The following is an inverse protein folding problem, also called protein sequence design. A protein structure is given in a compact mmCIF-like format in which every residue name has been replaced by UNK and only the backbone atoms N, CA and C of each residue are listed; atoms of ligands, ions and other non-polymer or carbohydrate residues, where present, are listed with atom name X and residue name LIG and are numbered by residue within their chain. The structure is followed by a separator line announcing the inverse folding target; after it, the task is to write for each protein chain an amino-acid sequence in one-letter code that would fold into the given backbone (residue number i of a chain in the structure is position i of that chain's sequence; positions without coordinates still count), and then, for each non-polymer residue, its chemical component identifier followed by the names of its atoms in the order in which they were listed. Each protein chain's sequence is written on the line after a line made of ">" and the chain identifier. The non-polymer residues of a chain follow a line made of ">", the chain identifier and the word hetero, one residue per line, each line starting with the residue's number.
data_IF_683793243330
#
_entry.id   IF_683793243330
#
_cell.length_a   1.000
_cell.length_b   1.000
_cell.length_c   1.000
_cell.angle_alpha   90.00
_cell.angle_beta   90.00
_cell.angle_gamma   90.00
#
_symmetry.space_group_name_H-M   'P 1'
#
loop_
_entity.id
_entity.type
_entity.pdbx_description
1 polymer ?
#
# COMPACT_ATOMS: atom_id res chain seq x y z
N UNK A 1 8.94 2.77 49.90
CA UNK A 1 9.78 1.60 49.87
C UNK A 1 8.87 0.77 48.98
N UNK A 2 7.75 0.83 49.76
CA UNK A 2 6.53 -0.48 48.59
C UNK A 2 6.03 0.03 47.64
N UNK A 3 5.33 0.98 47.81
CA UNK A 3 5.26 2.36 46.93
C UNK A 3 5.53 2.61 45.24
N UNK A 4 6.68 3.19 45.49
CA UNK A 4 7.44 3.05 44.30
C UNK A 4 7.80 1.64 43.48
N UNK A 5 7.86 0.44 44.03
CA UNK A 5 7.68 -1.16 43.26
C UNK A 5 6.85 -1.10 42.60
N UNK A 6 5.40 -1.12 43.46
CA UNK A 6 4.71 -1.11 42.41
C UNK A 6 4.19 -0.05 41.35
N UNK A 7 4.84 0.88 41.88
CA UNK A 7 4.79 1.63 40.47
C UNK A 7 5.53 1.36 39.34
N UNK A 8 7.00 0.96 39.51
CA UNK A 8 7.91 0.79 38.65
C UNK A 8 7.07 -0.77 37.89
N UNK A 9 6.54 -1.87 38.36
CA UNK A 9 5.80 -2.71 38.07
C UNK A 9 4.85 -2.40 37.36
N UNK A 10 4.17 -1.56 37.56
CA UNK A 10 2.85 -1.12 36.82
C UNK A 10 3.07 -0.17 35.58
N UNK A 11 3.99 0.82 35.45
CA UNK A 11 5.17 0.80 34.56
C UNK A 11 5.09 -0.04 33.15
N UNK A 12 6.21 -0.79 33.83
CA UNK A 12 6.53 -1.87 32.82
C UNK A 12 5.36 -2.57 32.43
N UNK A 13 4.07 -3.03 32.77
CA UNK A 13 3.10 -4.19 32.13
C UNK A 13 2.67 -2.89 31.01
N UNK A 14 2.63 -1.62 31.27
CA UNK A 14 1.71 -0.81 30.73
C UNK A 14 2.76 -1.02 29.27
N UNK A 15 4.41 -0.29 29.23
CA UNK A 15 4.91 -0.22 28.09
C UNK A 15 5.02 -1.55 27.25
N UNK A 16 4.92 -2.75 27.94
CA UNK A 16 5.29 -3.96 27.21
C UNK A 16 3.89 -4.33 26.61
N UNK A 17 2.80 -4.42 27.23
CA UNK A 17 1.34 -4.47 26.49
C UNK A 17 0.93 -3.48 25.34
N UNK A 18 1.56 -2.07 25.80
CA UNK A 18 1.36 -0.85 24.35
C UNK A 18 2.21 -1.47 23.05
N UNK A 19 3.27 -2.17 22.91
CA UNK A 19 4.11 -2.47 21.88
C UNK A 19 3.45 -3.71 21.82
N UNK A 20 2.84 -4.63 22.47
CA UNK A 20 2.04 -6.09 22.10
C UNK A 20 0.84 -5.07 21.39
N UNK A 21 0.37 -4.45 21.91
CA UNK A 21 -1.04 -3.74 20.42
C UNK A 21 -0.22 -3.44 19.72
N UNK A 22 0.25 -2.09 19.57
CA UNK A 22 0.95 -1.81 18.62
C UNK A 22 1.32 -3.12 17.23
N UNK A 23 2.40 -3.83 17.57
CA UNK A 23 1.96 -5.14 16.81
C UNK A 23 1.18 -6.03 16.63
N UNK A 24 0.12 -6.36 17.28
CA UNK A 24 -1.11 -7.15 16.82
C UNK A 24 -1.98 -6.45 15.67
N UNK A 25 -2.17 -4.98 16.41
CA UNK A 25 -3.15 -4.14 15.20
C UNK A 25 -2.30 -3.32 14.60
N UNK A 26 -0.68 -3.45 14.09
CA UNK A 26 -0.30 -2.95 13.03
C UNK A 26 -0.34 -1.91 12.96
N UNK A 27 0.04 -1.01 14.01
CA UNK A 27 -0.26 0.54 13.99
C UNK A 27 1.14 0.86 13.41
N UNK A 28 2.10 1.79 12.83
CA UNK A 28 2.94 2.44 12.55
C UNK A 28 3.16 3.44 13.44
N UNK A 29 3.40 3.70 14.93
CA UNK A 29 3.91 4.71 15.72
C UNK A 29 4.93 4.44 15.96
N UNK A 30 6.12 4.73 14.80
CA UNK A 30 7.71 4.51 15.01
C UNK A 30 8.53 5.43 15.89
N UNK A 31 7.67 6.12 16.12
CA UNK A 31 7.49 7.26 17.44
C UNK A 31 8.34 6.72 18.97
N UNK A 32 6.62 6.63 19.29
CA UNK A 32 6.57 6.48 20.11
C UNK A 32 6.71 4.66 20.22
N UNK A 33 6.74 4.18 19.27
CA UNK A 33 7.71 2.62 19.65
C UNK A 33 8.94 2.71 19.66
N UNK A 34 9.84 3.66 19.37
CA UNK A 34 11.29 3.90 19.80
C UNK A 34 11.07 4.46 21.18
N UNK A 35 10.81 5.25 21.76
CA UNK A 35 11.09 5.83 22.85
C UNK A 35 10.43 4.80 23.67
N UNK A 36 9.22 4.19 24.34
CA UNK A 36 9.17 3.08 24.84
C UNK A 36 9.71 2.17 24.88
N UNK A 37 10.29 1.31 23.24
CA UNK A 37 10.85 0.04 23.45
C UNK A 37 12.69 0.41 23.55
N UNK A 38 13.07 1.73 23.23
CA UNK A 38 14.33 1.62 23.75
C UNK A 38 14.69 2.20 25.82
N UNK A 39 13.63 2.51 25.89
CA UNK A 39 13.57 2.10 27.72
C UNK A 39 13.30 0.83 28.07
N UNK A 40 12.42 0.31 27.15
CA UNK A 40 12.35 -1.06 28.13
C UNK A 40 13.40 -2.33 27.71
N UNK A 41 14.27 -2.19 26.42
CA UNK A 41 15.48 -2.47 26.69
C UNK A 41 16.56 -2.51 27.43
N UNK A 42 16.46 -1.11 27.66
CA UNK A 42 17.65 -0.82 28.36
C UNK A 42 17.62 -0.86 30.14
N UNK A 43 16.19 -0.55 30.50
CA UNK A 43 15.83 -0.94 31.61
C UNK A 43 15.07 -2.07 32.40
N UNK A 44 14.65 -2.60 31.33
CA UNK A 44 13.83 -4.03 31.74
C UNK A 44 14.63 -5.39 31.08
N UNK A 45 14.93 -5.25 30.12
CA UNK A 45 15.68 -6.58 29.32
C UNK A 45 15.45 -8.05 30.44
N UNK A 46 15.76 -7.57 31.24
CA UNK A 46 15.90 -8.70 32.13
C UNK A 46 14.70 -9.50 32.46
N UNK A 47 13.59 -8.73 32.64
CA UNK A 47 12.15 -8.78 32.64
C UNK A 47 11.08 -9.68 31.65
N UNK A 48 11.77 -9.71 30.46
CA UNK A 48 10.99 -9.61 29.05
C UNK A 48 10.88 -10.92 28.88
N UNK A 49 11.82 -11.57 29.44
CA UNK A 49 12.02 -13.52 29.01
C UNK A 49 12.15 -13.47 27.62
N UNK A 50 11.24 -14.31 26.52
CA UNK A 50 11.45 -14.63 25.42
C UNK A 50 10.92 -13.33 24.21
N UNK A 51 9.50 -12.20 25.29
CA UNK A 51 9.71 -11.03 24.61
C UNK A 51 10.57 -10.40 23.97
N UNK A 52 11.87 -10.30 24.51
CA UNK A 52 12.47 -9.42 24.28
C UNK A 52 13.08 -9.55 22.42
N UNK A 53 13.17 -10.30 22.00
CA UNK A 53 13.46 -10.75 20.84
C UNK A 53 12.86 -10.06 19.77
N UNK A 54 11.23 -9.94 20.09
CA UNK A 54 9.88 -10.13 19.09
C UNK A 54 9.92 -7.87 19.28
N UNK A 55 10.43 -7.42 20.63
CA UNK A 55 10.76 -6.40 20.90
C UNK A 55 12.03 -5.49 20.58
N UNK A 56 12.88 -6.09 20.33
CA UNK A 56 13.91 -5.84 19.49
C UNK A 56 13.99 -5.66 18.12
N UNK A 57 13.44 -6.32 17.42
CA UNK A 57 12.83 -6.51 16.09
C UNK A 57 12.15 -5.14 15.68
N UNK A 58 10.82 -5.31 16.67
CA UNK A 58 10.08 -3.67 16.31
C UNK A 58 10.51 -2.64 16.35
N UNK A 59 11.75 -2.28 17.38
CA UNK A 59 12.09 -1.10 18.05
C UNK A 59 13.01 -1.04 16.76
N UNK A 60 13.55 -2.12 16.22
CA UNK A 60 14.79 -1.71 15.47
C UNK A 60 13.78 -1.24 13.79
N UNK A 61 12.66 -1.95 13.27
CA UNK A 61 11.66 -1.46 12.33
C UNK A 61 11.12 -0.02 12.67
N UNK A 62 11.15 0.52 13.60
CA UNK A 62 10.71 1.80 14.14
C UNK A 62 11.50 2.55 14.12
N UNK A 63 13.01 2.23 14.60
CA UNK A 63 14.34 3.10 14.59
C UNK A 63 14.59 3.16 13.02
N UNK A 64 14.34 2.78 12.26
CA UNK A 64 14.79 2.28 10.81
C UNK A 64 13.60 3.66 10.26
N UNK A 65 12.52 3.41 10.22
CA UNK A 65 11.65 4.78 10.48
C UNK A 65 11.82 6.06 11.04
N UNK A 66 12.33 5.98 11.96
CA UNK A 66 12.74 7.54 12.35
C UNK A 66 14.09 7.75 12.11
N UNK A 67 15.05 6.89 11.30
CA UNK A 67 16.41 7.44 11.06
C UNK A 67 17.19 7.28 12.16
N UNK A 68 16.90 6.64 13.26
CA UNK A 68 17.68 5.97 14.39
C UNK A 68 18.77 5.25 13.73
N UNK A 69 19.77 4.89 12.92
CA UNK A 69 20.64 3.98 12.53
C UNK A 69 21.37 3.49 13.82
N UNK A 70 21.44 4.50 14.70
CA UNK A 70 22.31 3.23 15.71
C UNK A 70 21.63 2.66 17.01
N UNK A 71 20.39 2.79 17.03
CA UNK A 71 19.59 2.20 17.58
C UNK A 71 19.39 0.68 16.96
N UNK A 72 19.08 0.85 15.40
CA UNK A 72 18.12 0.05 14.79
C UNK A 72 19.89 -1.00 14.01
N UNK A 73 20.57 0.06 14.63
CA UNK A 73 22.12 -1.55 14.40
C UNK A 73 21.79 -1.80 15.36
N UNK A 74 22.04 -1.37 16.88
CA UNK A 74 21.97 -2.42 17.94
C UNK A 74 21.28 -3.43 18.42
N UNK A 75 20.26 -2.92 18.16
CA UNK A 75 18.61 -4.47 18.10
C UNK A 75 19.56 -5.18 17.06
N UNK A 76 19.88 -4.98 15.64
CA UNK A 76 20.17 -6.16 14.46
C UNK A 76 21.30 -6.75 15.24
N UNK A 77 22.11 -6.35 16.01
CA UNK A 77 23.42 -7.10 16.56
C UNK A 77 22.80 -7.80 17.54
N UNK A 78 22.21 -7.60 18.90
CA UNK A 78 21.16 -8.56 19.29
C UNK A 78 20.47 -9.79 18.87
N UNK A 79 19.56 -8.97 17.70
CA UNK A 79 19.38 -10.26 16.75
C UNK A 79 20.12 -11.24 16.26
N UNK A 80 21.15 -10.74 15.94
CA UNK A 80 22.16 -11.89 15.06
C UNK A 80 23.07 -12.73 15.69
N UNK A 81 23.23 -12.35 17.34
CA UNK A 81 23.92 -12.75 17.94
C UNK A 81 22.96 -14.39 18.73
N UNK A 82 21.73 -13.89 19.06
CA UNK A 82 20.86 -14.90 19.43
C UNK A 82 20.56 -15.82 18.27
N UNK A 83 19.96 -15.24 16.85
CA UNK A 83 19.33 -15.96 15.98
C UNK A 83 20.71 -16.11 14.47
N UNK A 84 21.86 -16.53 14.58
CA UNK A 84 22.57 -16.69 13.78
C UNK A 84 22.25 -17.89 12.30
N UNK A 85 22.33 -17.11 11.27
CA UNK A 85 21.83 -17.77 10.01
C UNK A 85 20.29 -17.20 9.95
N UNK A 86 19.25 -16.94 10.53
CA UNK A 86 18.30 -16.45 10.62
C UNK A 86 17.73 -15.92 9.26
N UNK A 87 16.63 -16.28 8.50
CA UNK A 87 16.19 -15.74 7.25
C UNK A 87 15.46 -14.13 7.51
N UNK A 88 14.75 -14.69 9.31
CA UNK A 88 14.43 -13.20 9.12
C UNK A 88 15.08 -12.35 9.67
N UNK A 89 16.61 -12.61 10.42
CA UNK A 89 17.40 -11.56 10.48
C UNK A 89 18.60 -11.08 9.32
N UNK A 90 18.46 -11.97 8.32
CA UNK A 90 19.25 -11.71 7.01
C UNK A 90 17.92 -10.64 6.18
N UNK A 91 16.82 -10.75 6.61
CA UNK A 91 16.21 -9.72 5.85
C UNK A 91 16.21 -8.27 6.93
N UNK A 92 16.35 -8.31 8.00
CA UNK A 92 16.33 -6.87 8.61
C UNK A 92 17.32 -6.33 8.67
N UNK A 93 18.85 -7.53 8.34
CA UNK A 93 19.49 -6.51 7.53
C UNK A 93 19.59 -5.50 6.51
N UNK A 94 18.80 -6.45 5.74
CA UNK A 94 18.25 -6.30 3.90
C UNK A 94 18.08 -4.54 4.42
N UNK A 95 16.27 -4.60 5.09
CA UNK A 95 16.32 -3.59 5.65
C UNK A 95 16.60 -2.18 6.46
N UNK A 96 17.79 -2.49 7.03
CA UNK A 96 18.46 -1.49 7.05
C UNK A 96 19.11 -1.16 6.15
N UNK A 97 19.79 -1.77 5.21
CA UNK A 97 20.91 -1.53 3.71
C UNK A 97 20.12 -0.63 2.94
N UNK A 98 18.38 -1.10 2.80
CA UNK A 98 17.72 -0.43 2.13
C UNK A 98 17.49 1.48 2.73
N UNK A 99 17.27 1.47 4.04
CA UNK A 99 17.11 2.73 5.08
C UNK A 99 18.64 3.43 4.49
N UNK A 100 19.89 2.75 4.31
CA UNK A 100 21.24 3.78 4.08
C UNK A 100 21.42 3.68 2.41
N UNK A 101 20.10 3.40 1.90
CA UNK A 101 20.23 3.48 0.06
C UNK A 101 21.04 2.96 -0.38
N UNK A 102 21.70 1.79 0.46
CA UNK A 102 22.64 0.56 -0.05
C UNK A 102 21.65 -0.61 -1.05
N UNK A 103 21.63 0.20 -2.45
CA UNK A 103 20.37 -0.76 -2.65
C UNK A 103 20.91 -2.33 -3.27
N UNK A 104 22.26 -2.36 -3.72
CA UNK A 104 22.74 -3.22 -4.55
C UNK A 104 23.45 -4.38 -3.41
N UNK A 105 23.69 -3.71 -1.80
CA UNK A 105 24.13 -4.81 -0.77
C UNK A 105 22.87 -5.41 -0.58
N UNK A 106 21.21 -4.59 -0.67
CA UNK A 106 20.33 -4.96 0.14
C UNK A 106 19.93 -6.23 -1.08
N UNK A 107 19.79 -5.94 -2.45
CA UNK A 107 19.37 -6.89 -3.31
C UNK A 107 20.43 -8.13 -3.54
N UNK A 108 22.35 -8.05 -3.08
CA UNK A 108 22.67 -9.57 -3.00
C UNK A 108 22.19 -10.30 -1.57
N UNK A 109 21.68 -9.26 -0.21
CA UNK A 109 21.22 -9.70 0.43
C UNK A 109 19.70 -10.32 0.05
N UNK A 110 18.75 -10.01 -0.26
CA UNK A 110 17.60 -10.14 -0.42
C UNK A 110 17.68 -11.45 -1.53
N UNK A 111 19.19 -12.08 -3.07
CA UNK A 111 18.81 -12.69 -3.58
C UNK A 111 19.90 -13.96 -3.06
N UNK A 112 20.73 -13.88 -1.57
CA UNK A 112 20.89 -15.27 -0.43
C UNK A 112 19.99 -15.65 0.08
N UNK A 113 18.88 -14.85 0.52
CA UNK A 113 17.84 -15.52 1.19
C UNK A 113 17.00 -16.02 0.03
N UNK A 114 16.58 -15.55 -1.13
CA UNK A 114 15.92 -16.48 -2.22
C UNK A 114 16.24 -17.67 -2.86
N UNK A 115 18.07 -17.56 -2.69
CA UNK A 115 18.82 -18.57 -2.79
C UNK A 115 18.79 -19.65 -2.00
N UNK A 116 18.26 -19.59 -0.86
CA UNK A 116 18.08 -20.45 0.51
C UNK A 116 17.06 -21.32 0.38
N UNK A 117 15.71 -19.55 0.06
CA UNK A 117 14.55 -19.89 0.08
C UNK A 117 13.41 -19.60 -0.79
N UNK A 118 13.33 -20.32 -2.35
CA UNK A 118 12.91 -19.38 -3.54
C UNK A 118 11.39 -18.71 -2.92
N UNK A 119 10.73 -19.43 -1.94
CA UNK A 119 9.62 -19.10 -1.53
C UNK A 119 9.13 -18.20 -0.28
N UNK A 120 10.33 -17.33 -0.31
CA UNK A 120 10.05 -16.20 0.62
C UNK A 120 9.82 -15.07 0.21
N UNK A 121 8.34 -14.97 0.12
CA UNK A 121 7.65 -13.89 -0.51
C UNK A 121 8.08 -12.64 -0.22
N UNK A 122 8.12 -12.66 1.06
CA UNK A 122 9.05 -10.93 2.13
C UNK A 122 9.94 -10.38 1.66
N UNK A 123 11.10 -11.39 1.23
CA UNK A 123 12.64 -11.18 0.73
C UNK A 123 12.34 -10.77 -1.15
N UNK A 124 11.15 -11.70 -1.53
CA UNK A 124 11.10 -11.06 -3.10
C UNK A 124 9.92 -9.48 -3.28
N UNK A 125 9.25 -9.75 -2.05
CA UNK A 125 8.65 -7.62 -2.58
C UNK A 125 9.73 -7.03 -1.77
N UNK A 126 10.83 -7.25 -1.33
CA UNK A 126 11.65 -6.06 -0.69
C UNK A 126 12.28 -5.96 -1.83
N UNK A 127 12.93 -7.20 -2.28
CA UNK A 127 13.66 -6.75 -3.90
C UNK A 127 12.89 -5.79 -5.20
N UNK A 128 11.91 -6.41 -4.96
CA UNK A 128 10.52 -5.41 -6.12
C UNK A 128 10.84 -4.24 -5.57
N UNK A 129 10.05 -4.09 -4.52
CA UNK A 129 10.40 -2.71 -3.99
C UNK A 129 11.75 -1.90 -3.84
N UNK A 130 13.05 -2.41 -4.02
CA UNK A 130 13.88 -1.68 -4.22
C UNK A 130 14.41 -1.74 -5.78
N UNK A 131 13.94 -2.18 -6.87
CA UNK A 131 14.11 -2.09 -8.21
C UNK A 131 12.68 -0.98 -8.46
N UNK A 132 11.77 -0.92 -7.49
CA UNK A 132 10.61 0.14 -8.19
C UNK A 132 11.89 1.76 -7.70
N UNK A 133 12.31 1.77 -6.41
CA UNK A 133 13.10 2.80 -6.06
C UNK A 133 13.94 2.67 -6.78
N UNK A 134 14.83 2.34 -7.33
CA UNK A 134 15.71 2.84 -8.69
C UNK A 134 15.10 2.79 -9.64
N UNK A 135 14.33 2.77 -10.21
CA UNK A 135 13.53 3.49 -11.50
C UNK A 135 13.39 1.83 -12.24
N UNK A 136 13.96 0.72 -11.93
CA UNK A 136 13.99 -0.31 -12.82
C UNK A 136 12.62 -0.94 -13.20
N UNK A 137 11.67 -0.08 -13.61
CA UNK A 137 10.58 -0.43 -14.05
C UNK A 137 10.26 -2.00 -14.61
N UNK A 138 10.79 -2.20 -16.02
CA UNK A 138 11.35 -3.43 -16.51
C UNK A 138 11.40 -4.36 -15.90
N UNK A 139 12.77 -4.38 -14.88
CA UNK A 139 12.97 -5.55 -14.05
C UNK A 139 12.00 -5.82 -12.87
N UNK A 140 11.18 -4.54 -12.01
CA UNK A 140 10.33 -4.71 -11.13
C UNK A 140 8.96 -5.62 -11.84
N UNK A 141 8.61 -5.28 -13.27
CA UNK A 141 8.05 -6.19 -13.92
C UNK A 141 8.49 -7.34 -14.23
N UNK A 142 9.01 -7.76 -14.41
CA UNK A 142 9.47 -9.30 -14.57
C UNK A 142 9.50 -10.19 -13.29
N UNK A 143 9.61 -9.73 -12.20
CA UNK A 143 9.95 -10.24 -10.77
C UNK A 143 8.54 -10.36 -10.57
N UNK A 144 7.43 -9.08 -10.77
CA UNK A 144 6.38 -9.99 -10.43
C UNK A 144 5.53 -10.64 -11.16
N UNK A 145 5.83 -10.68 -12.62
CA UNK A 145 5.53 -11.55 -13.49
C UNK A 145 5.43 -13.12 -12.49
N UNK A 146 6.69 -13.30 -12.62
CA UNK A 146 7.67 -14.19 -11.88
C UNK A 146 7.45 -14.80 -10.42
N UNK A 147 6.52 -13.84 -9.83
CA UNK A 147 5.94 -13.94 -8.49
C UNK A 147 4.53 -14.35 -8.65
N UNK A 148 3.79 -13.57 -9.42
CA UNK A 148 2.48 -13.84 -9.63
C UNK A 148 1.79 -15.39 -10.28
N UNK A 149 2.96 -15.82 -11.09
CA UNK A 149 3.19 -17.55 -11.71
C UNK A 149 3.08 -18.42 -10.83
N UNK A 150 3.56 -18.18 -9.36
CA UNK A 150 3.83 -18.67 -8.19
C UNK A 150 2.27 -18.82 -6.90
N UNK A 151 2.19 -17.44 -6.84
CA UNK A 151 1.37 -16.42 -6.01
C UNK A 151 0.17 -16.14 -5.97
N UNK A 152 -0.33 -16.66 -7.50
CA UNK A 152 -1.62 -15.34 -7.97
C UNK A 152 -2.83 -14.98 -6.98
N UNK A 153 -2.77 -15.56 -5.98
CA UNK A 153 -3.67 -15.08 -5.15
C UNK A 153 -3.11 -13.71 -4.41
N UNK A 154 -1.86 -12.90 -4.88
CA UNK A 154 -1.65 -12.11 -4.18
C UNK A 154 -2.07 -10.97 -4.75
N UNK A 155 -3.34 -10.25 -3.86
CA UNK A 155 -3.91 -8.73 -4.70
C UNK A 155 -2.81 -7.90 -4.31
N UNK A 156 -2.23 -7.64 -3.31
CA UNK A 156 -0.92 -6.62 -3.25
C UNK A 156 -0.16 -6.67 -4.83
N UNK A 157 0.28 -7.59 -4.92
CA UNK A 157 1.24 -7.68 -6.15
C UNK A 157 0.79 -7.75 -7.37
N UNK A 158 -0.89 -8.18 -7.26
CA UNK A 158 -1.36 -7.74 -8.80
C UNK A 158 -1.59 -6.20 -9.07
N UNK A 159 -1.93 -5.54 -7.77
CA UNK A 159 -2.34 -4.17 -7.75
C UNK A 159 -1.21 -3.27 -8.05
N UNK A 160 0.54 -3.36 -7.42
CA UNK A 160 1.53 -2.93 -7.96
C UNK A 160 2.12 -3.00 -9.44
N UNK A 161 1.34 -4.43 -9.88
CA UNK A 161 2.27 -4.76 -11.10
C UNK A 161 1.15 -3.73 -12.08
N UNK A 162 -0.06 -3.28 -11.98
CA UNK A 162 -0.96 -3.06 -12.60
C UNK A 162 -0.47 -1.06 -12.59
N UNK A 163 -0.08 -0.58 -11.14
CA UNK A 163 0.75 0.60 -11.40
C UNK A 163 1.86 0.23 -12.21
N UNK A 164 2.46 -0.24 -12.27
CA UNK A 164 3.75 -0.52 -12.99
C UNK A 164 4.03 -0.22 -14.50
N UNK A 165 2.25 -1.18 -15.11
CA UNK A 165 2.03 -1.15 -16.53
C UNK A 165 1.60 0.01 -16.65
N UNK A 166 0.87 0.65 -16.41
CA UNK A 166 0.23 1.84 -16.06
C UNK A 166 1.53 3.16 -16.85
N UNK A 167 2.41 3.07 -15.64
CA UNK A 167 3.79 4.21 -15.35
C UNK A 167 4.32 3.60 -17.03
N UNK A 168 4.65 2.67 -17.43
CA UNK A 168 4.98 1.94 -18.41
C UNK A 168 4.32 2.35 -19.59
N UNK A 169 3.05 2.92 -20.03
CA UNK A 169 1.98 2.83 -20.83
C UNK A 169 1.49 1.65 -21.18
N UNK A 170 1.66 0.56 -20.81
CA UNK A 170 1.14 -0.46 -21.23
C UNK A 170 -0.61 -1.04 -20.76
N UNK A 171 -1.16 -0.02 -21.45
CA UNK A 171 -2.61 0.14 -20.76
C UNK A 171 -3.41 -1.02 -20.48
N UNK A 172 -2.82 -2.35 -21.74
CA UNK A 172 -3.48 -3.46 -22.15
C UNK A 172 -3.11 -4.53 -21.12
N UNK A 173 -1.86 -4.42 -20.66
CA UNK A 173 -1.55 -5.26 -19.34
C UNK A 173 -2.10 -4.92 -17.98
N UNK A 174 -1.98 -3.23 -18.04
CA UNK A 174 -2.69 -3.32 -16.92
C UNK A 174 -4.09 -3.23 -16.46
N UNK A 175 -4.88 -2.95 -17.89
CA UNK A 175 -6.03 -3.49 -17.68
C UNK A 175 -6.61 -5.09 -17.14
N UNK A 176 -6.00 -5.95 -17.76
CA UNK A 176 -5.62 -7.39 -17.27
C UNK A 176 -5.38 -7.51 -15.95
N UNK A 177 -4.40 -7.40 -15.31
CA UNK A 177 -4.54 -7.06 -14.11
C UNK A 177 -4.97 -6.59 -13.18
N UNK A 178 -6.45 -5.34 -13.46
CA UNK A 178 -6.97 -4.67 -13.04
C UNK A 178 -8.37 -5.69 -13.08
N UNK A 179 -8.78 -6.63 -13.87
CA UNK A 179 -9.63 -7.47 -14.46
C UNK A 179 -9.68 -8.96 -13.19
N UNK A 180 -8.10 -8.82 -12.62
CA UNK A 180 -7.44 -10.34 -12.32
C UNK A 180 -8.53 -9.73 -10.63
N UNK A 181 -7.97 -8.46 -10.54
CA UNK A 181 -8.45 -7.68 -9.11
C UNK A 181 -9.65 -7.56 -8.73
N UNK A 182 -10.93 -7.27 -10.30
CA UNK A 182 -12.37 -6.87 -10.06
C UNK A 182 -13.21 -8.70 -9.46
N UNK A 183 -12.35 -9.60 -10.41
CA UNK A 183 -12.92 -10.64 -9.84
C UNK A 183 -12.63 -11.41 -8.48
N UNK A 184 -11.79 -11.06 -7.94
CA UNK A 184 -10.98 -11.44 -6.49
C UNK A 184 -12.20 -10.55 -5.51
N UNK A 185 -11.82 -8.94 -5.93
CA UNK A 185 -12.93 -8.51 -5.30
C UNK A 185 -13.71 -7.21 -5.69
N UNK A 186 -14.84 -7.82 -5.99
CA UNK A 186 -15.96 -7.65 -7.24
C UNK A 186 -16.96 -6.30 -6.48
N UNK A 187 -16.67 -6.08 -4.84
CA UNK A 187 -17.31 -5.02 -4.81
C UNK A 187 -16.26 -3.96 -3.78
N UNK A 188 -14.91 -4.12 -4.28
CA UNK A 188 -14.48 -2.77 -4.31
C UNK A 188 -14.24 -1.55 -5.53
N UNK A 189 -14.82 -0.81 -5.21
CA UNK A 189 -14.69 0.18 -6.01
C UNK A 189 -13.86 0.79 -6.63
N UNK A 190 -12.57 0.79 -5.41
CA UNK A 190 -11.37 1.50 -6.62
C UNK A 190 -10.75 0.64 -7.59
N UNK A 191 -11.00 -0.35 -7.60
CA UNK A 191 -10.40 -1.32 -9.07
C UNK A 191 -11.51 -0.79 -10.04
N UNK A 192 -12.95 -1.17 -9.95
CA UNK A 192 -13.89 -0.30 -11.04
C UNK A 192 -13.32 0.75 -11.57
N UNK A 193 -12.91 1.73 -10.41
CA UNK A 193 -12.70 3.18 -10.61
C UNK A 193 -11.16 3.11 -11.94
N UNK A 194 -9.90 2.61 -11.05
CA UNK A 194 -9.11 2.18 -12.13
C UNK A 194 -8.76 1.64 -13.38
N UNK A 195 -9.84 0.61 -13.54
CA UNK A 195 -10.02 -0.13 -14.58
C UNK A 195 -11.21 0.80 -15.73
N UNK A 196 -11.80 1.05 -15.27
CA UNK A 196 -12.28 2.52 -15.97
C UNK A 196 -11.41 3.68 -17.02
N UNK A 197 -10.24 4.65 -15.83
CA UNK A 197 -9.80 5.01 -16.13
C UNK A 197 -8.77 4.52 -17.33
N UNK A 198 -8.20 3.41 -16.92
CA UNK A 198 -7.31 2.52 -18.20
C UNK A 198 -8.18 2.17 -19.16
N UNK A 199 -8.90 2.13 -19.13
CA UNK A 199 -10.27 1.87 -20.24
C UNK A 199 -10.37 3.13 -21.02
N UNK A 200 -10.77 4.02 -20.54
CA UNK A 200 -10.36 5.73 -20.91
C UNK A 200 -9.45 5.98 -21.72
N UNK A 201 -8.05 6.13 -21.27
CA UNK A 201 -6.79 6.01 -21.30
C UNK A 201 -6.82 5.69 -23.03
N UNK A 202 -7.19 4.32 -22.57
CA UNK A 202 -6.64 3.54 -24.23
C UNK A 202 -7.85 3.93 -25.04
N UNK A 203 -8.42 4.99 -25.03
CA UNK A 203 -9.32 5.74 -26.01
C UNK A 203 -9.92 4.63 -26.94
N UNK A 204 -10.03 5.39 -27.93
CA UNK A 204 -11.45 4.39 -28.88
C UNK A 204 -12.94 4.13 -28.36
N UNK A 205 -13.79 4.41 -29.45
CA UNK A 205 -15.81 4.36 -28.80
C UNK A 205 -15.89 2.85 -27.89
N UNK A 206 -15.13 2.02 -28.18
CA UNK A 206 -15.40 0.73 -27.16
C UNK A 206 -15.21 0.84 -26.16
N UNK A 207 -13.72 0.99 -25.83
CA UNK A 207 -13.01 1.19 -24.52
C UNK A 207 -13.53 2.51 -23.82
N UNK A 208 -14.23 3.52 -24.45
CA UNK A 208 -14.88 4.73 -23.83
C UNK A 208 -16.30 4.13 -23.38
N UNK A 209 -16.90 3.72 -24.22
CA UNK A 209 -18.37 2.60 -23.55
C UNK A 209 -18.11 2.20 -22.68
N UNK A 210 -16.56 0.98 -22.58
CA UNK A 210 -16.61 0.00 -21.44
C UNK A 210 -16.36 0.95 -20.13
N UNK A 211 -15.52 2.21 -19.74
CA UNK A 211 -14.99 2.74 -19.25
C UNK A 211 -16.11 3.48 -18.62
N UNK A 212 -17.21 4.02 -19.68
CA UNK A 212 -18.25 4.64 -18.66
C UNK A 212 -19.11 3.98 -17.90
N UNK A 213 -19.01 2.43 -18.61
CA UNK A 213 -20.00 1.64 -17.69
C UNK A 213 -19.41 1.46 -16.51
N UNK A 214 -17.99 1.14 -16.46
CA UNK A 214 -17.22 0.90 -15.11
C UNK A 214 -17.28 1.98 -14.26
N UNK A 215 -17.46 3.52 -14.98
CA UNK A 215 -17.50 4.23 -13.70
C UNK A 215 -18.96 4.31 -13.17
N UNK A 216 -19.50 3.91 -13.86
CA UNK A 216 -21.42 4.23 -13.30
C UNK A 216 -21.09 2.49 -12.18
N UNK A 217 -20.55 1.50 -12.13
CA UNK A 217 -20.30 0.70 -11.57
C UNK A 217 -19.61 0.95 -10.47
N UNK A 218 -18.49 1.26 -10.33
CA UNK A 218 -17.84 1.95 -9.19
C UNK A 218 -18.46 3.21 -8.73
N UNK A 219 -19.60 3.98 -9.14
CA UNK A 219 -20.24 4.89 -8.22
C UNK A 219 -21.36 4.15 -7.49
N UNK A 220 -22.21 3.35 -8.22
CA UNK A 220 -23.20 2.05 -8.09
C UNK A 220 -22.72 1.41 -6.09
N UNK A 221 -21.21 1.36 -6.28
CA UNK A 221 -20.36 0.58 -5.19
C UNK A 221 -20.34 1.91 -3.83
N UNK A 222 -19.64 3.09 -4.28
CA UNK A 222 -19.30 4.06 -4.17
C UNK A 222 -19.70 5.40 -4.23
N UNK A 223 -20.89 5.90 -3.72
CA UNK A 223 -21.60 7.29 -4.49
C UNK A 223 -21.24 8.51 -4.13
N UNK A 224 -19.73 8.70 -3.29
CA UNK A 224 -19.41 9.48 -2.63
C UNK A 224 -17.75 9.62 -4.12
N UNK A 225 -17.28 8.87 -4.97
CA UNK A 225 -16.50 8.48 -5.55
C UNK A 225 -16.26 9.72 -6.46
N UNK A 226 -15.76 11.05 -6.13
CA UNK A 226 -15.71 11.80 -7.06
C UNK A 226 -14.65 11.26 -8.62
N UNK A 227 -13.56 11.01 -8.61
CA UNK A 227 -13.03 10.35 -9.60
C UNK A 227 -13.90 9.64 -10.58
N UNK A 228 -14.67 8.56 -9.85
CA UNK A 228 -15.60 8.03 -10.86
C UNK A 228 -16.51 8.78 -11.30
N UNK A 229 -17.03 9.78 -10.67
CA UNK A 229 -18.21 11.08 -11.08
C UNK A 229 -17.88 11.68 -12.25
N UNK A 230 -16.29 11.98 -12.03
CA UNK A 230 -15.85 12.82 -13.17
C UNK A 230 -15.62 12.15 -14.39
N UNK A 231 -15.02 10.57 -14.23
CA UNK A 231 -15.11 9.63 -15.30
C UNK A 231 -16.24 9.54 -16.17
N UNK A 232 -17.31 8.99 -15.28
CA UNK A 232 -18.54 8.96 -15.88
C UNK A 232 -19.06 10.19 -16.82
N UNK A 233 -18.45 11.53 -16.17
CA UNK A 233 -19.24 12.60 -17.06
C UNK A 233 -18.28 12.99 -17.95
N UNK A 234 -16.48 12.43 -17.96
CA UNK A 234 -15.91 12.68 -19.42
C UNK A 234 -16.19 11.58 -20.47
N UNK A 235 -16.11 10.23 -20.10
CA UNK A 235 -16.61 9.27 -20.72
C UNK A 235 -17.80 9.26 -21.50
N UNK A 236 -18.93 9.97 -20.57
CA UNK A 236 -20.18 9.97 -21.62
C UNK A 236 -20.13 11.12 -22.31
N UNK A 237 -19.73 12.56 -21.86
CA UNK A 237 -19.26 13.74 -23.15
C UNK A 237 -18.50 13.11 -24.43
N UNK A 238 -17.55 12.50 -24.07
CA UNK A 238 -16.79 12.17 -25.09
C UNK A 238 -17.88 10.98 -26.33
N UNK A 239 -18.24 10.21 -25.32
CA UNK A 239 -18.88 8.94 -26.58
C UNK A 239 -20.50 10.21 -26.96
N UNK A 240 -20.86 11.49 -26.63
CA UNK A 240 -22.16 11.90 -27.38
C UNK A 240 -21.79 12.92 -28.09
N UNK A 241 -20.30 13.42 -28.05
CA UNK A 241 -19.56 14.08 -29.08
C UNK A 241 -18.89 13.24 -30.22
N UNK A 242 -19.20 11.82 -30.25
CA UNK A 242 -18.19 10.96 -31.24
C UNK A 242 -19.43 10.73 -32.56
N UNK A 243 -18.99 11.35 -33.58
CA UNK A 243 -19.68 11.10 -34.76
C UNK A 243 -19.94 9.72 -35.38
N UNK A 244 -19.50 8.92 -34.74
CA UNK A 244 -19.80 7.25 -35.46
C UNK A 244 -20.77 7.14 -34.75
N UNK A 245 -21.11 7.42 -33.55
CA UNK A 245 -22.57 6.81 -32.51
C UNK A 245 -23.91 7.11 -33.02
N UNK A 246 -24.99 6.52 -33.39
CA UNK A 246 -26.15 6.67 -33.69
C UNK A 246 -26.86 7.77 -32.42
N UNK A 247 -28.34 8.12 -32.65
CA UNK A 247 -28.62 9.06 -32.21
C UNK A 247 -28.75 8.33 -30.96
N UNK A 248 -29.71 7.44 -30.52
CA UNK A 248 -30.01 6.81 -29.47
C UNK A 248 -28.80 6.87 -28.17
N UNK A 249 -27.33 6.11 -28.84
CA UNK A 249 -26.48 6.53 -28.08
C UNK A 249 -26.12 7.57 -27.39
N UNK A 250 -26.19 7.99 -28.12
CA UNK A 250 -25.95 9.59 -28.06
C UNK A 250 -26.97 10.83 -27.09
N UNK A 251 -27.87 10.02 -27.31
CA UNK A 251 -28.89 10.93 -26.80
C UNK A 251 -28.92 10.03 -25.10
N UNK A 252 -28.53 8.79 -24.97
CA UNK A 252 -28.53 8.75 -23.58
C UNK A 252 -27.04 8.93 -23.13
N UNK A 253 -25.98 8.79 -23.52
CA UNK A 253 -24.90 9.76 -23.21
C UNK A 253 -25.26 11.19 -22.49
N UNK A 254 -25.64 12.06 -23.57
CA UNK A 254 -25.95 12.89 -23.10
C UNK A 254 -26.77 13.35 -21.44
N UNK A 255 -27.70 12.45 -21.04
CA UNK A 255 -28.05 12.40 -20.33
C UNK A 255 -27.42 11.81 -18.89
N UNK A 256 -26.48 10.99 -19.44
CA UNK A 256 -25.93 10.30 -18.28
C UNK A 256 -24.44 11.53 -17.75
N UNK A 257 -23.98 12.59 -18.89
CA UNK A 257 -23.39 13.09 -18.58
C UNK A 257 -23.65 14.56 -18.09
N UNK A 258 -25.28 15.09 -17.96
CA UNK A 258 -25.89 15.98 -17.29
C UNK A 258 -26.10 15.56 -15.91
N UNK A 259 -26.68 14.51 -15.68
CA UNK A 259 -26.96 13.70 -14.60
C UNK A 259 -25.23 13.82 -13.96
N UNK A 260 -24.36 13.20 -14.46
CA UNK A 260 -22.99 13.20 -13.54
C UNK A 260 -22.69 14.89 -13.11
N UNK A 261 -22.98 15.91 -13.79
CA UNK A 261 -22.97 17.29 -13.44
C UNK A 261 -23.31 17.69 -12.69
N UNK A 262 -24.75 17.38 -12.70
CA UNK A 262 -25.88 17.70 -11.36
C UNK A 262 -25.49 17.54 -10.07
N UNK A 263 -24.61 15.99 -9.81
CA UNK A 263 -24.12 15.62 -8.89
C UNK A 263 -22.92 16.14 -8.83
N UNK A 264 -21.73 16.15 -9.24
CA UNK A 264 -20.46 17.10 -9.29
C UNK A 264 -21.03 18.38 -8.51
N UNK A 265 -21.58 19.26 -9.35
CA UNK A 265 -22.68 20.71 -8.86
C UNK A 265 -23.10 20.44 -7.33
N UNK A 266 -23.80 19.61 -7.13
CA UNK A 266 -24.00 18.96 -5.57
C UNK A 266 -23.26 18.90 -4.70
N UNK A 267 -22.07 17.70 -5.38
CA UNK A 267 -21.13 17.42 -4.46
C UNK A 267 -19.93 18.94 -3.55
N UNK A 268 -19.70 19.76 -4.94
CA UNK A 268 -19.32 20.83 -4.40
C UNK A 268 -19.89 21.90 -3.37
N UNK A 269 -21.25 22.10 -3.74
CA UNK A 269 -22.37 23.20 -2.59
C UNK A 269 -21.88 22.71 -1.41
N UNK A 270 -22.20 21.24 -1.18
CA UNK A 270 -22.34 20.60 0.28
C UNK A 270 -21.02 20.82 0.80
N UNK A 271 -19.94 20.64 -0.14
CA UNK A 271 -18.22 20.72 0.53
C UNK A 271 -18.37 22.59 0.85
N UNK A 272 -18.60 23.76 -0.06
CA UNK A 272 -18.72 24.87 0.81
C UNK A 272 -19.16 24.80 1.57
N UNK A 273 -20.38 24.76 1.71
CA UNK A 273 -21.56 24.62 2.84
C UNK A 273 -20.75 23.92 4.28
N UNK A 274 -20.17 23.16 4.21
CA UNK A 274 -19.17 22.81 5.30
C UNK A 274 -18.26 23.19 5.87
N UNK A 275 -17.50 23.64 4.50
CA UNK A 275 -16.57 24.78 4.70
C UNK A 275 -16.88 26.29 5.73
N UNK A 276 -17.82 26.83 5.22
CA UNK A 276 -18.36 28.25 5.78
C UNK A 276 -18.65 28.26 7.43
N UNK A 277 -19.44 26.39 7.44
CA UNK A 277 -19.82 25.92 9.27
C UNK A 277 -18.39 25.98 9.58
N UNK A 278 -17.59 25.34 9.33
CA UNK A 278 -16.19 25.17 10.09
C UNK A 278 -15.15 26.01 10.74
N UNK A 279 -15.10 27.14 9.64
CA UNK A 279 -15.17 28.44 9.60
C UNK A 279 -15.46 29.35 10.72
N UNK A 280 -16.75 29.16 10.85
CA UNK A 280 -17.34 29.83 11.88
C UNK A 280 -17.59 29.32 12.96
N UNK A 281 -16.64 28.40 13.64
CA UNK A 281 -16.73 27.75 14.79
C UNK A 281 -14.92 28.01 15.42
#
# INVERSE_FOLDING_TARGET
>A
GFDNWNVLIIVFTEMRDKLRKWREDNHRNSEQIVDVGEELINEHASKLGDDIWIIYEQVMIAALDCSRDDLAWTCLQELKRQFPGSQRVKRLAGMRLEALEKYEDASKQYDSILQDDPTNTAARKRKISILKAQGKSAEAIRELNEYLEQFVGDQEAWHELSELYINEHDYGKAAFCLEELMMTNPHNHLYCEQYAEVKYTQGGLENLELSRKYFAQALKLNNRNMRALFGLYMSASHIAACPKVNATVKKANVRYAAWATNQINRAYQVSHAMCCVLLKQ
#
